data_IF_731819672470
#
_entry.id   IF_731819672470
#
_cell.length_a   1.000
_cell.length_b   1.000
_cell.length_c   1.000
_cell.angle_alpha   90.00
_cell.angle_beta   90.00
_cell.angle_gamma   90.00
#
_symmetry.space_group_name_H-M   'P 1'
#
loop_
_entity.id
_entity.type
_entity.pdbx_description
1 polymer ?
#
# COMPACT_ATOMS: atom_id res chain seq x y z
N UNK A 1 10.84 -27.72 15.05
CA UNK A 1 10.43 -26.67 13.15
C UNK A 1 11.59 -28.47 12.52
N UNK A 2 10.60 -28.93 11.30
CA UNK A 2 10.68 -30.12 11.12
C UNK A 2 12.04 -30.37 9.79
N UNK A 3 13.12 -29.20 9.52
CA UNK A 3 13.71 -29.33 8.65
C UNK A 3 13.86 -29.80 7.38
N UNK A 4 12.60 -30.22 7.08
CA UNK A 4 11.93 -30.51 5.64
C UNK A 4 11.21 -29.53 5.37
N UNK A 5 11.71 -28.85 4.04
CA UNK A 5 11.21 -28.06 3.50
C UNK A 5 10.68 -27.82 2.05
N UNK A 6 10.40 -29.20 2.23
CA UNK A 6 10.14 -30.12 0.24
C UNK A 6 8.47 -29.17 0.47
N UNK A 7 8.07 -28.73 -0.65
CA UNK A 7 6.78 -28.45 -0.79
C UNK A 7 5.68 -29.94 -0.46
N UNK A 8 5.02 -29.83 -0.01
CA UNK A 8 3.85 -31.03 -0.17
C UNK A 8 3.00 -31.01 -0.77
N UNK A 9 3.03 -29.90 -1.68
CA UNK A 9 2.25 -29.76 -2.98
C UNK A 9 2.93 -29.88 -4.20
N UNK A 10 2.88 -31.42 -5.07
CA UNK A 10 3.47 -30.97 -6.09
C UNK A 10 2.87 -30.24 -7.32
N UNK A 11 3.66 -29.57 -7.56
CA UNK A 11 3.19 -28.70 -9.16
C UNK A 11 2.04 -28.04 -9.29
N UNK A 12 1.60 -27.27 -7.89
CA UNK A 12 0.89 -26.01 -8.37
C UNK A 12 1.63 -24.71 -8.23
N UNK A 13 2.42 -24.35 -9.97
CA UNK A 13 3.00 -22.91 -10.29
C UNK A 13 1.73 -22.33 -9.90
N UNK A 14 2.31 -21.10 -9.06
CA UNK A 14 1.47 -20.19 -8.24
C UNK A 14 0.22 -19.74 -8.95
N UNK A 15 0.61 -19.85 -10.05
CA UNK A 15 -0.10 -19.07 -11.54
C UNK A 15 0.43 -17.87 -11.95
N UNK A 16 1.78 -17.15 -11.03
CA UNK A 16 2.12 -15.65 -10.85
C UNK A 16 2.38 -15.21 -12.13
N UNK A 17 2.95 -15.96 -12.96
CA UNK A 17 3.40 -15.89 -14.82
C UNK A 17 1.66 -15.56 -15.84
N UNK A 18 1.11 -16.48 -15.58
CA UNK A 18 -0.63 -16.68 -16.08
C UNK A 18 -2.01 -16.22 -16.02
N UNK A 19 -1.95 -16.12 -14.53
CA UNK A 19 -3.12 -15.06 -13.62
C UNK A 19 -2.23 -13.94 -13.16
N UNK A 20 -3.65 -13.30 -13.28
CA UNK A 20 -3.42 -11.86 -12.50
C UNK A 20 -3.37 -11.92 -11.25
N UNK A 21 -2.76 -10.94 -10.35
CA UNK A 21 -2.04 -10.74 -8.86
C UNK A 21 -3.23 -11.28 -8.17
N UNK A 22 -2.99 -12.28 -7.34
CA UNK A 22 -3.96 -12.34 -6.23
C UNK A 22 -3.96 -11.23 -5.43
N UNK A 23 -3.01 -11.36 -4.71
CA UNK A 23 -2.56 -9.99 -3.66
C UNK A 23 -1.46 -9.29 -4.41
N UNK A 24 -1.90 -7.88 -3.91
CA UNK A 24 -0.91 -6.95 -4.07
C UNK A 24 -0.05 -6.99 -4.32
N UNK A 25 1.08 -6.87 -5.41
CA UNK A 25 2.10 -7.11 -5.75
C UNK A 25 3.47 -6.33 -4.44
N UNK A 26 3.54 -4.62 -4.53
CA UNK A 26 4.69 -4.47 -3.76
C UNK A 26 4.90 -4.84 -3.02
N UNK A 27 4.80 -5.48 -1.90
CA UNK A 27 5.66 -6.52 -0.51
C UNK A 27 6.26 -7.44 -1.57
N UNK A 28 5.78 -8.15 -2.58
CA UNK A 28 6.45 -9.25 -2.89
C UNK A 28 7.96 -8.34 -3.62
N UNK A 29 7.40 -7.18 -4.51
CA UNK A 29 8.69 -6.80 -5.40
C UNK A 29 9.68 -6.12 -3.96
N UNK A 30 9.17 -5.63 -3.18
CA UNK A 30 10.16 -5.02 -2.17
C UNK A 30 11.05 -6.44 -1.12
N UNK A 31 10.26 -7.20 -1.39
CA UNK A 31 11.14 -8.56 -0.60
C UNK A 31 11.53 -9.33 -1.97
N UNK A 32 11.58 -9.23 -3.14
CA UNK A 32 12.59 -9.92 -4.52
C UNK A 32 13.79 -8.81 -4.38
N UNK A 33 13.47 -7.76 -4.30
CA UNK A 33 14.42 -6.69 -4.38
C UNK A 33 15.63 -6.42 -3.10
N UNK A 34 14.68 -6.96 -2.10
CA UNK A 34 15.86 -7.39 -0.66
C UNK A 34 16.65 -8.79 -1.07
N UNK A 35 15.75 -9.65 -1.33
CA UNK A 35 16.89 -11.26 -1.38
C UNK A 35 17.70 -10.83 -2.68
N UNK A 36 17.31 -10.11 -3.44
CA UNK A 36 18.36 -9.93 -4.96
C UNK A 36 19.47 -9.26 -4.10
N UNK A 37 19.47 -7.92 -3.11
CA UNK A 37 20.89 -7.34 -2.55
C UNK A 37 21.51 -8.09 -1.35
N UNK A 38 21.10 -8.68 -0.92
CA UNK A 38 21.31 -9.59 0.20
C UNK A 38 21.41 -10.71 0.36
N UNK A 39 20.69 -11.05 -0.81
CA UNK A 39 20.90 -13.02 -0.86
C UNK A 39 20.04 -13.69 -0.36
N UNK A 40 19.69 -14.89 -0.45
CA UNK A 40 18.53 -15.85 0.17
C UNK A 40 18.50 -15.98 1.57
N UNK A 41 19.05 -14.95 2.45
CA UNK A 41 19.72 -14.78 3.87
C UNK A 41 17.82 -14.24 4.09
N UNK A 42 17.48 -14.89 5.40
CA UNK A 42 15.85 -14.19 6.08
C UNK A 42 16.31 -12.81 7.04
N UNK A 43 17.45 -12.70 7.23
CA UNK A 43 18.33 -11.41 7.90
C UNK A 43 18.15 -9.81 6.67
N UNK A 44 18.25 -9.82 5.68
CA UNK A 44 18.23 -9.28 4.90
C UNK A 44 17.08 -8.41 4.75
N UNK A 45 15.66 -9.02 4.61
CA UNK A 45 14.33 -7.80 4.65
C UNK A 45 14.17 -7.99 6.05
N UNK A 46 14.40 -8.52 7.03
CA UNK A 46 14.31 -7.73 8.16
C UNK A 46 14.88 -6.51 8.88
N UNK A 47 17.13 -6.39 8.06
CA UNK A 47 17.22 -5.08 8.01
C UNK A 47 16.29 -4.15 7.44
N UNK A 48 16.26 -4.50 6.11
CA UNK A 48 15.10 -3.31 5.78
C UNK A 48 14.25 -2.76 6.20
N UNK A 49 13.02 -4.01 6.56
CA UNK A 49 11.87 -3.31 7.49
C UNK A 49 11.89 -2.58 8.74
N UNK A 50 13.79 -2.61 9.24
CA UNK A 50 13.58 -2.08 10.80
C UNK A 50 13.88 -0.99 9.84
N UNK A 51 14.80 -1.04 9.46
CA UNK A 51 15.21 0.44 8.78
C UNK A 51 14.11 1.24 8.05
N UNK A 52 12.67 0.91 7.45
CA UNK A 52 11.64 1.13 7.19
C UNK A 52 10.93 1.64 8.73
N UNK A 53 10.46 1.00 9.46
CA UNK A 53 10.18 1.08 10.76
C UNK A 53 10.54 2.02 11.36
N UNK A 54 12.13 2.74 11.03
CA UNK A 54 12.81 3.70 12.03
C UNK A 54 12.59 4.89 11.01
N UNK A 55 12.69 5.16 9.40
CA UNK A 55 12.25 6.09 8.83
C UNK A 55 10.63 6.36 8.99
N UNK A 56 9.73 5.32 9.22
CA UNK A 56 8.42 5.67 9.67
C UNK A 56 8.30 6.64 10.72
N UNK A 57 9.15 5.96 12.27
CA UNK A 57 8.91 6.71 13.28
C UNK A 57 9.45 8.05 13.04
N UNK A 58 10.74 8.39 12.31
CA UNK A 58 10.91 9.50 11.87
C UNK A 58 10.13 10.41 10.69
N UNK A 59 9.07 10.02 10.11
CA UNK A 59 8.40 11.07 8.96
C UNK A 59 7.28 11.27 10.28
N UNK A 60 7.20 10.56 10.79
CA UNK A 60 5.72 10.58 11.77
C UNK A 60 6.31 12.03 12.62
N UNK A 61 7.79 11.93 13.48
CA UNK A 61 7.65 12.93 14.43
C UNK A 61 8.58 14.11 14.20
N UNK A 62 8.58 14.04 12.47
CA UNK A 62 9.00 15.15 11.49
C UNK A 62 7.43 16.33 11.16
N UNK A 63 6.56 14.94 10.58
CA UNK A 63 5.31 15.87 10.69
C UNK A 63 4.37 16.10 12.01
N UNK A 64 5.12 15.29 12.89
CA UNK A 64 3.93 15.81 14.29
C UNK A 64 4.55 17.14 14.79
N UNK A 65 6.23 17.49 14.66
CA UNK A 65 6.75 18.50 15.27
C UNK A 65 6.30 20.14 13.93
N UNK A 66 6.57 19.60 13.15
CA UNK A 66 5.64 21.18 12.09
C UNK A 66 4.21 21.63 12.48
N UNK A 67 3.60 20.74 12.99
CA UNK A 67 2.39 21.50 13.21
C UNK A 67 2.30 21.64 14.81
N UNK A 68 2.89 20.81 15.46
CA UNK A 68 2.41 20.70 17.23
C UNK A 68 3.61 20.99 17.97
N UNK A 69 5.15 21.05 17.03
CA UNK A 69 6.23 21.78 17.71
C UNK A 69 7.42 20.37 18.17
N UNK A 70 8.20 20.66 18.71
CA UNK A 70 9.35 19.51 19.13
C UNK A 70 8.99 18.46 20.19
N UNK A 71 8.32 19.18 21.66
CA UNK A 71 7.72 18.41 22.24
C UNK A 71 6.72 16.96 21.96
N UNK A 72 5.78 17.51 20.68
CA UNK A 72 4.62 16.18 20.65
C UNK A 72 5.43 15.72 19.20
N UNK A 73 6.41 16.02 18.37
CA UNK A 73 7.22 14.98 17.58
C UNK A 73 8.10 14.31 18.50
N UNK A 74 8.76 14.66 19.68
CA UNK A 74 9.19 14.00 20.02
C UNK A 74 8.77 12.69 20.77
N UNK A 75 7.53 12.99 21.56
CA UNK A 75 6.74 11.88 22.11
C UNK A 75 6.19 10.80 21.04
N UNK A 76 5.71 11.43 19.62
CA UNK A 76 5.33 10.57 19.16
C UNK A 76 6.44 9.91 18.07
N UNK A 77 7.80 10.07 18.21
CA UNK A 77 8.58 9.35 18.31
C UNK A 77 8.91 8.35 19.05
N UNK A 78 8.69 8.61 20.25
CA UNK A 78 8.41 7.57 21.75
C UNK A 78 6.93 6.71 21.18
N UNK A 79 5.94 7.04 20.80
CA UNK A 79 4.94 5.97 21.44
C UNK A 79 5.39 5.67 20.11
N UNK A 80 5.19 5.42 19.05
CA UNK A 80 5.64 4.66 17.33
C UNK A 80 7.45 3.75 18.36
N UNK A 81 7.90 4.22 18.73
CA UNK A 81 9.13 2.90 18.81
C UNK A 81 9.16 2.21 19.72
N UNK A 82 8.21 2.69 20.44
CA UNK A 82 7.85 1.63 22.24
C UNK A 82 6.21 0.95 21.57
N UNK A 83 5.67 1.02 20.54
CA UNK A 83 4.64 0.50 20.14
C UNK A 83 4.47 -1.05 19.75
N UNK A 84 4.20 -1.91 20.52
CA UNK A 84 4.82 -3.74 20.67
C UNK A 84 4.44 -4.24 19.45
N UNK A 85 3.26 -3.61 18.53
CA UNK A 85 2.79 -4.19 16.78
C UNK A 85 3.68 -3.51 16.44
N UNK A 86 4.30 -2.61 16.08
CA UNK A 86 5.20 -1.92 14.85
C UNK A 86 6.46 -3.32 15.18
N UNK A 87 7.26 -3.35 16.31
CA UNK A 87 8.49 -4.00 16.66
C UNK A 87 7.70 -5.47 16.00
N UNK A 88 6.49 -6.22 16.93
CA UNK A 88 6.61 -7.18 16.36
C UNK A 88 6.66 -7.53 14.54
N UNK A 89 5.64 -6.31 13.29
CA UNK A 89 5.39 -6.75 12.48
C UNK A 89 6.93 -6.26 11.91
N UNK A 90 7.69 -5.27 12.36
CA UNK A 90 9.28 -5.36 11.74
C UNK A 90 9.81 -6.71 11.72
N UNK A 91 9.43 -7.54 12.73
CA UNK A 91 10.08 -8.73 13.25
C UNK A 91 9.98 -9.83 11.98
N UNK A 92 8.13 -9.76 11.48
CA UNK A 92 7.79 -10.45 10.76
C UNK A 92 7.57 -10.10 9.19
N UNK A 93 8.03 -10.72 8.38
CA UNK A 93 8.15 -10.77 6.83
C UNK A 93 6.36 -10.20 6.17
N UNK A 94 6.05 -9.20 6.82
CA UNK A 94 4.77 -8.43 6.41
C UNK A 94 4.64 -6.99 5.96
N UNK A 95 4.03 -6.46 4.71
CA UNK A 95 3.31 -5.22 4.40
C UNK A 95 3.45 -4.11 5.60
N UNK A 96 2.60 -4.26 6.80
CA UNK A 96 2.81 -2.98 7.13
C UNK A 96 3.77 -2.13 7.45
N UNK A 97 4.79 -2.86 7.95
CA UNK A 97 6.33 -1.93 8.00
C UNK A 97 6.51 -0.82 6.67
N UNK A 98 6.25 -1.53 5.15
CA UNK A 98 5.95 -0.98 4.26
C UNK A 98 5.16 0.62 4.25
N UNK A 99 4.05 -0.47 4.56
CA UNK A 99 2.56 0.92 4.80
C UNK A 99 3.09 1.64 5.74
N UNK A 100 3.51 1.97 6.44
CA UNK A 100 3.21 2.62 7.08
C UNK A 100 4.25 4.04 7.02
N UNK A 101 5.61 3.76 6.28
CA UNK A 101 6.20 4.56 6.16
C UNK A 101 5.62 4.86 4.69
N UNK A 102 5.60 4.71 3.50
CA UNK A 102 4.63 5.13 2.73
C UNK A 102 3.05 6.30 3.25
N UNK A 103 2.47 5.77 4.08
CA UNK A 103 1.07 6.29 4.75
C UNK A 103 1.47 7.68 5.10
N UNK A 104 2.62 7.58 6.05
CA UNK A 104 3.48 9.14 6.57
C UNK A 104 4.06 9.88 5.58
N UNK A 105 5.31 9.18 4.59
CA UNK A 105 5.41 9.90 3.51
C UNK A 105 3.99 10.72 2.61
N UNK A 106 3.08 9.89 2.63
CA UNK A 106 2.01 10.13 1.79
C UNK A 106 0.82 11.81 2.26
N UNK A 107 1.18 11.91 3.50
CA UNK A 107 0.48 12.34 4.34
C UNK A 107 0.98 14.10 4.02
N UNK A 108 2.51 13.49 4.46
CA UNK A 108 3.66 14.73 4.77
C UNK A 108 4.00 15.64 3.28
N UNK A 109 3.29 14.78 2.11
CA UNK A 109 3.47 15.31 0.84
C UNK A 109 2.11 16.19 0.74
N UNK A 110 1.07 14.96 0.71
CA UNK A 110 0.01 15.85 0.59
C UNK A 110 -0.62 17.44 1.97
N UNK A 111 0.21 17.23 3.11
CA UNK A 111 0.41 18.65 3.97
C UNK A 111 1.03 19.48 2.51
N UNK A 112 2.33 18.97 2.21
CA UNK A 112 2.86 20.10 1.83
C UNK A 112 2.27 21.00 0.59
N UNK A 113 1.90 19.83 -0.39
CA UNK A 113 1.20 20.51 -2.20
C UNK A 113 -0.18 21.35 -1.23
N UNK A 114 -0.93 21.00 -0.55
CA UNK A 114 -1.90 21.71 -0.08
C UNK A 114 -1.54 23.48 0.46
N UNK A 115 -0.23 23.15 1.19
CA UNK A 115 -0.51 24.65 1.31
C UNK A 115 -0.11 25.87 -0.14
N UNK A 116 0.97 24.91 -1.28
CA UNK A 116 1.09 25.70 -2.40
C UNK A 116 0.49 25.34 -3.51
N UNK A 117 -0.25 24.12 -3.28
CA UNK A 117 -0.69 23.78 -4.67
C UNK A 117 0.02 23.39 -5.91
N UNK A 118 1.40 22.80 -5.52
CA UNK A 118 2.31 22.78 -6.62
C UNK A 118 2.17 21.09 -7.19
N UNK A 119 2.11 21.34 -8.25
CA UNK A 119 1.96 20.00 -9.42
C UNK A 119 3.15 18.97 -8.65
N UNK A 120 4.29 19.29 -8.63
CA UNK A 120 5.30 18.14 -8.34
C UNK A 120 5.29 17.34 -6.83
N UNK A 121 4.64 18.34 -6.17
CA UNK A 121 4.14 17.94 -4.97
C UNK A 121 2.92 17.04 -4.62
N UNK A 122 1.93 17.14 -5.77
CA UNK A 122 1.40 16.59 -5.88
C UNK A 122 1.38 14.63 -6.95
N UNK A 123 2.29 15.12 -7.67
CA UNK A 123 2.69 13.96 -8.40
C UNK A 123 3.52 12.89 -7.39
N UNK A 124 4.15 13.53 -6.30
CA UNK A 124 4.85 12.78 -5.61
C UNK A 124 3.70 12.42 -4.41
N UNK A 125 2.68 13.08 -3.95
CA UNK A 125 1.28 12.67 -3.18
C UNK A 125 1.08 11.53 -3.93
N UNK A 126 0.75 11.46 -5.12
CA UNK A 126 0.14 10.39 -6.06
C UNK A 126 0.45 9.16 -6.33
N UNK A 127 2.21 9.48 -6.44
CA UNK A 127 3.42 8.04 -6.55
C UNK A 127 3.01 7.68 -5.11
N UNK A 128 3.38 8.11 -3.89
CA UNK A 128 3.34 7.29 -2.66
C UNK A 128 1.64 6.57 -2.73
N UNK A 129 0.54 7.47 -2.91
CA UNK A 129 -0.24 6.74 -2.52
C UNK A 129 -0.67 5.49 -3.71
N UNK A 130 -0.75 5.27 -4.79
CA UNK A 130 -0.57 4.32 -5.59
C UNK A 130 0.65 3.25 -5.12
N UNK A 131 1.98 3.64 -4.43
CA UNK A 131 2.58 2.79 -3.91
C UNK A 131 2.16 2.15 -2.87
N UNK A 132 1.14 2.97 -2.06
CA UNK A 132 0.83 2.14 -0.81
C UNK A 132 -0.49 1.31 -1.45
N UNK A 133 -0.98 1.75 -2.68
CA UNK A 133 -2.56 1.00 -2.88
C UNK A 133 -1.85 -0.26 -3.49
N UNK A 134 -0.05 -0.35 -4.26
CA UNK A 134 0.45 -1.94 -4.47
C UNK A 134 0.32 -2.70 -3.30
N UNK A 135 0.33 -1.96 -1.96
CA UNK A 135 0.45 -2.65 -0.79
C UNK A 135 -0.69 -3.14 -0.26
N UNK A 136 -1.97 -2.35 -0.39
CA UNK A 136 -2.90 -2.29 0.47
C UNK A 136 -4.21 -1.56 -0.56
N UNK A 137 -4.54 -1.72 -1.80
CA UNK A 137 -5.78 -0.97 -2.45
C UNK A 137 -6.77 -0.38 -1.84
N UNK A 138 -6.96 -0.88 -0.21
CA UNK A 138 -8.09 -0.26 0.14
C UNK A 138 -7.26 1.72 0.24
N UNK A 139 -6.28 1.76 0.63
CA UNK A 139 -5.59 3.34 0.68
C UNK A 139 -6.44 3.79 -0.78
N UNK A 140 -6.14 3.38 -1.97
CA UNK A 140 -7.40 4.49 -2.89
C UNK A 140 -8.49 4.96 -2.44
N UNK A 141 -9.43 4.63 -1.29
CA UNK A 141 -10.54 5.11 -1.05
C UNK A 141 -10.23 7.03 -0.24
N UNK A 142 -8.85 6.95 -0.12
CA UNK A 142 -8.37 8.54 0.56
C UNK A 142 -8.15 9.28 -0.74
N UNK A 143 -8.36 8.87 -1.90
CA UNK A 143 -8.02 9.39 -3.40
C UNK A 143 -9.15 10.36 -3.61
N UNK A 144 -10.30 10.26 -3.35
CA UNK A 144 -11.93 11.18 -3.46
C UNK A 144 -11.66 12.35 -1.82
N UNK A 145 -11.02 11.77 -0.72
CA UNK A 145 -10.78 12.56 0.45
C UNK A 145 -10.10 13.69 0.26
N UNK A 146 -8.64 13.04 -0.22
CA UNK A 146 -7.79 14.26 -0.73
C UNK A 146 -7.81 14.96 -1.84
N UNK A 147 -8.68 14.69 -2.58
CA UNK A 147 -9.14 15.89 -3.70
C UNK A 147 -10.01 16.90 -3.34
N UNK A 148 -11.03 16.48 -2.19
CA UNK A 148 -12.29 17.43 -1.84
C UNK A 148 -12.13 18.05 -1.21
N UNK A 149 -10.43 17.71 -0.38
CA UNK A 149 -9.86 18.47 0.89
C UNK A 149 -9.13 19.26 0.35
N UNK A 150 -8.49 19.09 -0.55
CA UNK A 150 -8.01 20.19 -1.44
C UNK A 150 -8.64 20.97 -2.32
N UNK A 151 -9.80 20.68 -2.76
CA UNK A 151 -10.93 21.82 -3.27
C UNK A 151 -11.51 22.84 -2.49
N UNK A 152 -11.35 22.03 -1.47
CA UNK A 152 -12.13 23.34 0.04
C UNK A 152 -11.02 23.91 0.28
N UNK A 153 -9.72 23.83 0.44
CA UNK A 153 -8.61 24.95 0.57
C UNK A 153 -8.61 25.36 -0.75
N UNK A 154 -8.22 25.06 -1.67
CA UNK A 154 -8.14 25.86 -2.87
C UNK A 154 -9.73 27.08 -3.34
N UNK A 155 -10.30 26.53 -2.49
CA UNK A 155 -12.10 27.72 -3.05
C UNK A 155 -11.41 28.29 -1.60
N UNK A 156 -10.75 28.44 -0.69
CA UNK A 156 -10.91 29.43 0.30
C UNK A 156 -9.64 30.46 0.30
N UNK A 157 -8.83 29.55 -0.82
CA UNK A 157 -7.53 30.71 -0.65
C UNK A 157 -7.36 31.13 -2.58
N UNK A 158 -9.04 30.78 -3.22
CA UNK A 158 -8.81 31.31 -4.92
C UNK A 158 -8.13 30.84 -5.50
N UNK A 159 -7.49 29.21 -5.12
CA UNK A 159 -6.33 28.98 -5.88
C UNK A 159 -6.82 28.29 -7.19
N UNK A 160 -8.25 28.24 -7.80
CA UNK A 160 -8.67 27.10 -8.47
C UNK A 160 -7.71 26.50 -9.75
N UNK A 161 -7.19 27.53 -10.17
CA UNK A 161 -6.43 26.83 -11.47
C UNK A 161 -5.07 26.31 -10.95
N UNK A 162 -4.45 26.39 -9.75
CA UNK A 162 -3.77 25.50 -8.91
C UNK A 162 -3.95 23.76 -9.01
N UNK A 163 -5.49 24.27 -8.21
CA UNK A 163 -5.82 22.68 -8.26
C UNK A 163 -6.34 21.95 -9.17
N UNK A 164 -6.69 22.38 -10.05
CA UNK A 164 -7.10 21.74 -11.07
C UNK A 164 -5.28 20.48 -11.84
N UNK A 165 -4.11 21.34 -11.63
CA UNK A 165 -3.48 21.20 -12.01
C UNK A 165 -2.64 19.98 -10.89
N UNK A 166 -2.74 20.93 -9.66
CA UNK A 166 -2.17 19.73 -8.69
C UNK A 166 -2.86 18.40 -8.20
N UNK A 167 -4.71 18.34 -8.78
CA UNK A 167 -5.01 17.38 -8.56
C UNK A 167 -5.02 16.64 -9.97
N UNK A 168 -4.63 17.03 -10.72
CA UNK A 168 -4.32 15.97 -12.25
C UNK A 168 -2.90 15.65 -12.12
N UNK A 169 -2.05 16.26 -11.15
CA UNK A 169 -0.61 15.59 -10.74
C UNK A 169 -0.98 14.93 -9.53
N UNK A 170 -1.75 14.39 -8.75
CA UNK A 170 -2.26 13.64 -7.99
C UNK A 170 -2.52 11.95 -8.92
N UNK A 171 -3.44 12.51 -9.32
CA UNK A 171 -4.22 11.40 -10.63
C UNK A 171 -3.10 10.91 -11.36
N UNK A 172 -2.21 11.59 -12.14
CA UNK A 172 -1.26 11.24 -13.09
C UNK A 172 0.37 10.01 -12.07
N UNK A 173 0.53 10.44 -10.97
CA UNK A 173 1.39 9.60 -10.46
C UNK A 173 0.65 8.58 -9.39
N UNK A 174 -0.33 8.61 -9.35
CA UNK A 174 -1.15 7.49 -8.79
C UNK A 174 -1.77 6.30 -10.17
N UNK A 175 -1.48 6.68 -11.44
CA UNK A 175 -1.91 6.66 -12.23
C UNK A 175 -0.66 5.55 -13.10
N UNK A 176 0.73 6.41 -12.65
CA UNK A 176 2.07 6.19 -13.00
C UNK A 176 2.00 5.04 -12.57
N UNK A 177 2.14 4.99 -10.98
CA UNK A 177 2.73 3.43 -10.26
C UNK A 177 1.90 2.71 -10.94
N UNK A 178 0.41 2.74 -10.58
CA UNK A 178 -0.85 1.26 -10.96
C UNK A 178 -0.99 0.76 -12.22
N UNK A 179 -0.71 1.59 -13.07
CA UNK A 179 -1.03 1.47 -14.67
C UNK A 179 0.17 0.47 -15.16
N UNK A 180 1.45 -0.12 -14.62
CA UNK A 180 1.94 -1.34 -14.91
C UNK A 180 1.61 -2.34 -14.16
N UNK A 181 1.06 -2.14 -12.91
CA UNK A 181 0.62 -3.44 -12.77
C UNK A 181 -0.87 -3.68 -13.18
N UNK A 182 -1.66 -2.75 -13.67
CA UNK A 182 -2.69 -3.37 -14.19
C UNK A 182 -2.69 -3.58 -15.74
N UNK A 183 -2.02 -3.02 -16.24
CA UNK A 183 -1.47 -3.42 -18.09
C UNK A 183 -1.24 -5.13 -18.21
N UNK A 184 -0.20 -5.33 -16.88
CA UNK A 184 0.41 -6.66 -16.23
C UNK A 184 -0.79 -7.38 -16.54
N UNK A 185 -1.49 -7.17 -15.66
CA UNK A 185 -2.77 -8.34 -15.24
C UNK A 185 -3.53 -8.05 -16.47
N UNK A 186 -3.86 -7.07 -17.43
CA UNK A 186 -5.08 -7.43 -18.54
C UNK A 186 -4.00 -7.95 -19.44
N UNK A 187 -2.79 -8.06 -20.21
CA UNK A 187 -2.18 -8.78 -20.81
C UNK A 187 -1.96 -10.50 -20.35
N UNK A 188 -1.63 -10.41 -19.32
CA UNK A 188 -1.84 -11.73 -18.91
C UNK A 188 -2.79 -12.79 -18.92
N UNK A 189 -4.23 -12.13 -18.42
CA UNK A 189 -5.72 -12.75 -18.16
C UNK A 189 -6.61 -12.06 -18.90
N UNK A 190 -6.35 -11.31 -19.77
CA UNK A 190 -7.43 -10.60 -20.81
C UNK A 190 -8.56 -9.85 -19.69
N UNK A 191 -8.73 -9.91 -18.69
CA UNK A 191 -9.17 -9.48 -17.67
C UNK A 191 -8.58 -8.22 -17.11
N UNK A 192 -9.69 -6.94 -17.24
CA UNK A 192 -9.28 -5.87 -16.31
C UNK A 192 -9.41 -5.58 -15.26
N UNK A 193 -8.04 -6.25 -14.34
CA UNK A 193 -7.60 -5.96 -12.82
C UNK A 193 -6.49 -4.92 -12.73
N UNK A 194 -7.41 -4.30 -11.81
CA UNK A 194 -6.92 -2.69 -11.57
C UNK A 194 -5.19 -3.13 -10.44
N UNK A 195 -5.60 -3.50 -9.33
CA UNK A 195 -4.67 -4.05 -8.46
C UNK A 195 -4.68 -5.70 -8.61
N UNK A 196 -5.24 -6.42 -7.78
CA UNK A 196 -5.48 -7.57 -7.73
C UNK A 196 -7.10 -8.07 -7.83
N UNK A 197 -6.79 -9.42 -7.74
CA UNK A 197 -8.41 -10.27 -7.89
C UNK A 197 -9.56 -10.22 -6.83
N UNK A 198 -8.53 -10.20 -5.80
CA UNK A 198 -9.33 -10.43 -4.31
C UNK A 198 -9.77 -9.32 -3.96
N UNK A 199 -9.58 -8.08 -4.25
CA UNK A 199 -11.02 -7.20 -3.94
C UNK A 199 -11.68 -7.31 -4.58
N UNK A 200 -12.36 -8.31 -5.99
CA UNK A 200 -13.77 -8.34 -6.22
C UNK A 200 -14.01 -9.82 -5.81
N UNK A 201 -13.29 -10.64 -5.29
CA UNK A 201 -13.39 -11.64 -4.93
C UNK A 201 -14.41 -11.75 -3.32
N UNK A 202 -13.55 -10.64 -2.51
CA UNK A 202 -14.36 -10.57 -1.36
C UNK A 202 -15.34 -9.29 -1.20
N UNK A 203 -15.55 -8.27 -2.57
CA UNK A 203 -16.60 -7.69 -2.39
C UNK A 203 -17.61 -8.88 -2.79
N UNK A 204 -18.14 -9.65 -3.74
CA UNK A 204 -18.84 -10.86 -4.09
C UNK A 204 -18.96 -12.06 -2.38
N UNK A 205 -17.79 -12.18 -1.80
CA UNK A 205 -18.16 -13.16 -0.74
C UNK A 205 -19.31 -12.23 0.12
N UNK A 206 -18.44 -11.16 0.09
CA UNK A 206 -19.63 -10.39 1.84
C UNK A 206 -21.18 -9.99 1.36
N UNK A 207 -21.06 -9.60 -0.42
CA UNK A 207 -22.77 -9.55 -0.49
C UNK A 207 -23.54 -9.93 -1.73
N UNK A 208 -22.92 -11.42 -1.65
CA UNK A 208 -23.82 -12.44 -2.97
C UNK A 208 -25.04 -12.95 -1.69
N UNK A 209 -26.37 -13.50 -2.38
CA UNK A 209 -27.80 -13.59 -1.77
C UNK A 209 -27.62 -14.93 -0.69
N UNK A 210 -25.97 -15.59 -0.58
CA UNK A 210 -25.54 -16.94 0.58
C UNK A 210 -25.01 -15.95 1.48
N UNK A 211 -24.58 -14.73 1.53
CA UNK A 211 -23.67 -14.11 2.21
C UNK A 211 -23.73 -14.37 3.42
N UNK A 212 -23.13 -15.43 4.60
CA UNK A 212 -23.59 -15.04 6.33
C UNK A 212 -22.50 -14.50 6.82
N UNK A 213 -21.94 -13.54 6.46
CA UNK A 213 -20.62 -12.25 7.01
C UNK A 213 -19.56 -13.47 7.37
N UNK A 214 -19.47 -14.22 7.15
CA UNK A 214 -17.81 -15.21 7.03
C UNK A 214 -17.18 -15.78 5.72
N UNK A 215 -15.96 -16.04 6.08
CA UNK A 215 -15.10 -15.78 5.18
C UNK A 215 -15.72 -17.40 4.49
N UNK A 216 -16.15 -17.72 3.21
CA UNK A 216 -16.42 -18.73 2.60
C UNK A 216 -15.59 -19.29 1.72
N UNK A 217 -14.69 -20.47 1.89
CA UNK A 217 -13.68 -21.11 0.89
C UNK A 217 -14.16 -21.51 -0.18
N UNK A 218 -15.57 -21.86 -0.45
CA UNK A 218 -16.67 -22.41 -1.04
C UNK A 218 -17.29 -21.02 -1.61
N UNK A 219 -17.74 -20.71 -3.34
CA UNK A 219 -18.14 -19.89 -3.90
C UNK A 219 -19.02 -21.06 -4.73
N UNK A 220 -20.58 -21.07 -4.84
CA UNK A 220 -21.48 -21.64 -5.79
C UNK A 220 -21.83 -20.87 -6.80
N UNK A 221 -20.82 -22.11 -7.96
CA UNK A 221 -21.12 -21.40 -8.94
C UNK A 221 -19.12 -20.78 -9.45
N UNK A 222 -18.33 -20.05 -8.75
CA UNK A 222 -17.02 -19.38 -9.04
C UNK A 222 -16.14 -20.43 -8.53
N UNK A 223 -16.23 -21.27 -7.69
CA UNK A 223 -15.49 -22.73 -7.20
C UNK A 223 -14.79 -22.60 -5.55
N UNK A 224 -13.52 -23.33 -5.36
CA UNK A 224 -13.03 -22.99 -4.38
C UNK A 224 -12.17 -22.50 -4.52
N UNK A 225 -12.23 -21.05 -2.93
CA UNK A 225 -11.10 -20.30 -2.96
C UNK A 225 -10.09 -20.44 -1.35
N UNK A 226 -9.06 -21.11 -2.03
CA UNK A 226 -8.34 -21.94 -0.60
C UNK A 226 -7.95 -20.58 -0.02
N UNK A 227 -8.12 -20.49 1.56
CA UNK A 227 -8.00 -19.64 2.11
C UNK A 227 -6.24 -20.01 2.67
N UNK A 228 -5.62 -19.48 1.82
CA UNK A 228 -4.22 -19.36 2.19
C UNK A 228 -4.25 -18.11 2.76
N UNK A 229 -4.08 -18.27 4.23
CA UNK A 229 -3.50 -17.37 5.26
C UNK A 229 -2.37 -17.47 4.78
#
# INVERSE_FOLDING_TARGET
MTGDWTPTYPDRDPGVREAPFFRPPGYPYLLATAYRLGGLRYAAPRIIQIILGIVGCLLAALFARRWYGAGVGLVAAVLMSTYWVLIYFEGELHAPALLIVLLWAMVSFVARWTERMRFGSAVAAGILLGLAALVRPNVLALAPAILVWAAWIARRHRLGRCYVWAGAGLLAGMAATIAPVTVRNYAVSGDFVLISSNGGINFFIGNNADATGQVADRIRGLGRFGNCF
#
